data_IF_816805608077
#
_entry.id   IF_816805608077
#
_cell.length_a   1.000
_cell.length_b   1.000
_cell.length_c   1.000
_cell.angle_alpha   90.00
_cell.angle_beta   90.00
_cell.angle_gamma   90.00
#
_symmetry.space_group_name_H-M   'P 1'
#
loop_
_entity.id
_entity.type
_entity.pdbx_description
1 polymer ?
#
# COMPACT_ATOMS: atom_id res chain seq x y z
N UNK A 1 -39.53 18.37 -13.44
CA UNK A 1 -37.87 17.53 -12.81
C UNK A 1 -37.80 16.84 -13.34
N UNK A 2 -36.15 17.31 -13.80
CA UNK A 2 -34.78 16.92 -14.37
C UNK A 2 -34.77 15.05 -14.65
N UNK A 3 -34.71 14.52 -15.94
CA UNK A 3 -34.49 13.37 -15.51
C UNK A 3 -33.10 13.04 -15.45
N UNK A 4 -32.23 12.21 -14.41
CA UNK A 4 -30.97 12.52 -13.81
C UNK A 4 -30.77 11.35 -15.07
N UNK A 5 -31.05 10.38 -15.74
CA UNK A 5 -30.91 9.48 -16.71
C UNK A 5 -30.47 10.28 -17.84
N UNK A 6 -31.14 11.43 -18.43
CA UNK A 6 -30.65 12.27 -19.67
C UNK A 6 -29.11 12.66 -19.25
N UNK A 7 -28.78 12.88 -17.80
CA UNK A 7 -27.53 13.60 -18.05
C UNK A 7 -26.25 12.46 -17.65
N UNK A 8 -26.66 11.25 -17.69
CA UNK A 8 -25.78 9.74 -17.54
C UNK A 8 -24.57 10.63 -18.56
N UNK A 9 -24.30 10.91 -19.85
CA UNK A 9 -23.41 11.17 -20.93
C UNK A 9 -22.08 12.42 -19.75
N UNK A 10 -22.77 13.07 -19.14
CA UNK A 10 -21.66 13.82 -18.42
C UNK A 10 -21.39 13.30 -17.04
N UNK A 11 -21.16 12.08 -16.71
CA UNK A 11 -20.87 11.47 -15.75
C UNK A 11 -19.42 11.20 -15.53
N UNK A 12 -18.98 11.08 -16.41
CA UNK A 12 -17.75 10.44 -17.23
C UNK A 12 -16.52 12.12 -16.59
N UNK A 13 -17.44 13.13 -17.24
CA UNK A 13 -16.82 14.34 -16.85
C UNK A 13 -16.94 15.00 -15.23
N UNK A 14 -18.38 14.56 -14.59
CA UNK A 14 -18.23 14.88 -13.44
C UNK A 14 -17.33 14.11 -12.29
N UNK A 15 -17.48 13.05 -12.91
CA UNK A 15 -16.29 12.02 -11.89
C UNK A 15 -15.16 12.57 -12.57
N UNK A 16 -14.31 12.70 -13.26
CA UNK A 16 -13.26 13.22 -13.69
C UNK A 16 -12.93 14.46 -12.65
N UNK A 17 -13.59 15.14 -12.29
CA UNK A 17 -13.66 16.84 -11.68
C UNK A 17 -13.60 16.38 -9.98
N UNK A 18 -14.48 15.47 -10.19
CA UNK A 18 -14.74 15.32 -8.64
C UNK A 18 -13.90 13.99 -7.95
N UNK A 19 -13.36 13.40 -8.42
CA UNK A 19 -12.34 12.39 -8.65
C UNK A 19 -12.82 11.57 -7.09
N UNK A 20 -14.09 10.77 -6.84
CA UNK A 20 -14.52 10.49 -5.98
C UNK A 20 -13.55 9.43 -5.50
N UNK A 21 -14.00 9.17 -4.47
CA UNK A 21 -13.39 8.31 -3.45
C UNK A 21 -13.65 6.70 -3.58
N UNK A 22 -14.89 6.51 -4.10
CA UNK A 22 -15.71 5.55 -4.62
C UNK A 22 -15.17 4.74 -5.92
N UNK A 23 -14.20 5.36 -6.80
CA UNK A 23 -13.48 4.71 -7.72
C UNK A 23 -12.75 4.14 -7.49
N UNK A 24 -12.11 4.20 -6.67
CA UNK A 24 -10.59 3.40 -5.99
C UNK A 24 -11.66 1.87 -4.91
N UNK A 25 -12.54 1.60 -5.05
CA UNK A 25 -13.26 1.28 -4.40
C UNK A 25 -13.63 -0.01 -5.18
N UNK A 26 -13.85 -0.08 -6.46
CA UNK A 26 -13.88 -1.27 -7.68
C UNK A 26 -12.85 -2.18 -7.94
N UNK A 27 -12.58 -3.29 -7.66
CA UNK A 27 -11.47 -3.94 -7.92
C UNK A 27 -11.68 -3.92 -9.38
N UNK A 28 -10.50 -3.79 -10.19
CA UNK A 28 -10.09 -3.76 -11.53
C UNK A 28 -9.23 -5.05 -11.83
N UNK A 29 -8.90 -5.09 -12.89
CA UNK A 29 -8.06 -6.36 -13.87
C UNK A 29 -6.94 -5.97 -13.21
N UNK A 30 -5.79 -6.97 -12.85
CA UNK A 30 -4.62 -7.05 -12.63
C UNK A 30 -3.53 -7.50 -12.92
N UNK A 31 -2.31 -7.42 -13.51
CA UNK A 31 -1.47 -8.52 -13.73
C UNK A 31 -0.69 -8.70 -12.64
N UNK A 32 -0.76 -9.69 -12.14
CA UNK A 32 0.11 -10.45 -11.39
C UNK A 32 1.63 -10.76 -11.15
N UNK A 33 2.50 -10.60 -11.01
CA UNK A 33 3.79 -11.63 -11.23
C UNK A 33 4.39 -12.00 -9.80
N UNK A 34 4.56 -13.01 -9.42
CA UNK A 34 5.12 -13.73 -8.68
C UNK A 34 6.34 -14.57 -9.30
N UNK A 35 7.39 -14.34 -8.22
CA UNK A 35 8.22 -15.41 -8.34
C UNK A 35 8.69 -16.06 -7.01
N UNK A 36 8.78 -17.25 -6.88
CA UNK A 36 8.70 -18.17 -6.12
C UNK A 36 9.91 -18.94 -5.64
N UNK A 37 10.84 -19.11 -4.90
CA UNK A 37 11.54 -20.33 -4.80
C UNK A 37 11.37 -21.10 -3.58
N UNK A 38 11.97 -22.48 -3.04
CA UNK A 38 11.65 -23.48 -2.33
C UNK A 38 11.77 -22.51 -1.00
N UNK A 39 12.36 -21.19 -0.85
CA UNK A 39 12.79 -20.24 0.80
C UNK A 39 11.73 -19.28 0.39
N UNK A 40 10.94 -18.69 -0.55
CA UNK A 40 10.27 -17.85 -0.49
C UNK A 40 9.25 -17.42 -1.40
N UNK A 41 8.21 -16.76 -1.68
CA UNK A 41 7.83 -16.02 -2.56
C UNK A 41 7.93 -14.93 -2.53
N UNK A 42 7.96 -13.84 -3.65
CA UNK A 42 7.41 -12.74 -3.77
C UNK A 42 6.47 -12.32 -4.95
N UNK A 43 5.35 -11.49 -4.87
CA UNK A 43 4.32 -11.28 -5.86
C UNK A 43 4.16 -9.99 -5.58
N UNK A 44 3.74 -9.11 -6.82
CA UNK A 44 3.41 -8.16 -6.91
C UNK A 44 2.45 -7.84 -8.25
N UNK A 45 1.23 -6.88 -7.60
CA UNK A 45 0.23 -6.80 -8.61
C UNK A 45 1.01 -5.40 -9.87
N UNK A 46 1.41 -5.72 -10.73
CA UNK A 46 2.43 -4.90 -11.58
C UNK A 46 1.53 -3.30 -11.72
N UNK A 47 2.17 -2.33 -12.00
CA UNK A 47 0.95 -1.31 -12.18
C UNK A 47 -0.22 -1.07 -12.12
N UNK A 48 -0.77 -1.79 -10.66
CA UNK A 48 -2.40 -1.29 -10.06
C UNK A 48 -3.01 -0.07 -10.30
N UNK A 49 -3.40 0.99 -10.87
CA UNK A 49 -3.90 2.00 -11.13
C UNK A 49 -3.43 3.02 -9.93
N UNK A 50 -1.60 3.12 -10.16
CA UNK A 50 -0.54 4.38 -9.41
C UNK A 50 -1.97 5.31 -9.18
N UNK A 51 -1.14 6.06 -8.25
CA UNK A 51 -1.89 7.29 -7.31
C UNK A 51 -3.34 7.55 -7.35
N UNK A 52 -4.21 6.07 -7.91
CA UNK A 52 -5.39 6.24 -7.00
C UNK A 52 -6.19 6.08 -5.50
N UNK A 53 -7.10 6.14 -5.35
CA UNK A 53 -7.55 5.92 -4.24
C UNK A 53 -7.28 4.23 -4.04
N UNK A 54 -7.22 3.57 -2.76
CA UNK A 54 -7.08 2.06 -2.59
C UNK A 54 -8.40 2.34 -2.01
N UNK A 55 -8.55 1.00 -1.43
CA UNK A 55 -9.71 0.23 -0.23
C UNK A 55 -8.69 -1.14 0.03
N UNK A 56 -9.37 -1.98 0.14
CA UNK A 56 -8.76 -3.87 0.45
C UNK A 56 -7.97 -4.54 -0.35
N UNK A 57 -7.08 -3.15 -1.16
CA UNK A 57 -6.30 -3.54 -2.05
C UNK A 57 -4.74 -4.06 -1.25
N UNK A 58 -4.28 -5.20 -1.57
CA UNK A 58 -3.26 -5.61 -0.85
C UNK A 58 -1.94 -5.74 -2.02
N UNK A 59 -1.18 -4.92 -2.38
CA UNK A 59 -0.54 -4.63 -3.51
C UNK A 59 1.19 -5.32 -3.62
N UNK A 60 1.55 -6.10 -2.74
CA UNK A 60 2.47 -6.64 -3.17
C UNK A 60 3.56 -7.48 -1.63
N UNK A 61 4.14 -8.94 -1.40
CA UNK A 61 4.35 -9.28 -0.77
C UNK A 61 5.33 -10.33 -0.88
N UNK A 62 6.43 -9.80 0.10
CA UNK A 62 7.49 -11.04 0.55
C UNK A 62 7.17 -12.07 1.21
N UNK A 63 7.44 -13.45 1.08
CA UNK A 63 6.35 -14.19 2.68
C UNK A 63 7.95 -15.20 2.40
N UNK A 64 8.91 -15.03 3.37
CA UNK A 64 10.11 -16.24 4.18
C UNK A 64 9.46 -17.20 4.13
N UNK A 65 8.58 -16.89 5.65
CA UNK A 65 7.90 -18.16 6.32
C UNK A 65 7.04 -18.24 6.92
N UNK A 66 5.72 -18.79 7.60
CA UNK A 66 4.70 -18.09 8.02
C UNK A 66 4.61 -17.50 9.25
N UNK A 67 5.46 -17.23 9.46
CA UNK A 67 5.96 -16.10 10.77
C UNK A 67 6.66 -14.29 10.22
N UNK A 68 7.20 -14.98 8.61
CA UNK A 68 7.86 -13.52 7.95
C UNK A 68 7.03 -13.00 6.81
N UNK A 69 6.65 -12.18 7.05
CA UNK A 69 5.71 -10.94 5.82
C UNK A 69 5.88 -9.65 5.53
N UNK A 70 6.51 -9.63 4.56
CA UNK A 70 6.74 -8.08 4.39
C UNK A 70 6.51 -7.72 2.87
N UNK A 71 5.64 -6.13 3.79
CA UNK A 71 4.88 -5.79 2.63
C UNK A 71 4.77 -4.02 3.36
N UNK A 72 4.34 -3.07 2.60
CA UNK A 72 4.01 -2.22 2.42
C UNK A 72 2.58 -1.23 2.22
N UNK A 73 2.39 -0.63 3.05
CA UNK A 73 0.48 0.06 2.74
C UNK A 73 0.78 1.66 3.22
N UNK A 74 -0.07 2.45 2.62
CA UNK A 74 -0.30 3.35 2.56
C UNK A 74 -1.43 4.28 4.18
N UNK A 75 -1.52 4.16 4.67
CA UNK A 75 -2.44 3.92 5.91
C UNK A 75 -3.59 5.02 5.45
N UNK A 76 -5.12 4.87 5.66
CA UNK A 76 -6.54 5.17 5.27
C UNK A 76 -7.13 5.23 6.43
N UNK A 77 -8.25 5.84 5.66
CA UNK A 77 -9.60 6.19 7.03
C UNK A 77 -10.90 5.66 6.42
N UNK A 78 -11.99 4.78 6.87
CA UNK A 78 -13.07 4.54 5.49
C UNK A 78 -13.88 5.83 5.21
N UNK A 79 -14.50 5.56 5.01
CA UNK A 79 -15.52 6.62 3.62
C UNK A 79 -16.63 6.80 4.44
N UNK A 80 -17.42 5.81 5.04
CA UNK A 80 -18.43 5.86 5.55
C UNK A 80 -17.98 5.63 7.18
N UNK A 81 -18.50 6.54 7.76
CA UNK A 81 -18.78 6.56 9.59
C UNK A 81 -19.64 4.84 10.12
N UNK A 82 -19.54 4.34 9.43
CA UNK A 82 -20.96 3.21 9.97
C UNK A 82 -19.37 1.62 10.02
N UNK A 83 -20.02 1.26 12.08
CA UNK A 83 -18.86 0.57 12.37
C UNK A 83 -18.89 -0.61 11.73
N UNK A 84 -20.39 -1.06 10.80
CA UNK A 84 -20.00 -2.08 9.89
C UNK A 84 -19.71 -2.27 8.38
N UNK A 85 -19.17 -0.92 8.00
CA UNK A 85 -18.50 -0.66 7.08
C UNK A 85 -17.35 -0.02 7.08
N UNK A 86 -16.60 -0.04 8.29
CA UNK A 86 -15.16 0.69 8.60
C UNK A 86 -14.02 -0.31 8.79
N UNK A 87 -13.77 -1.43 7.89
CA UNK A 87 -13.11 -1.99 7.79
C UNK A 87 -11.40 -1.94 6.69
N UNK A 88 -11.88 -0.89 6.10
CA UNK A 88 -10.74 -0.31 5.05
C UNK A 88 -11.52 0.74 4.30
N UNK A 89 -10.24 1.43 3.78
CA UNK A 89 -8.69 1.21 4.26
C UNK A 89 -8.69 1.33 5.27
N UNK A 90 -8.01 0.68 6.77
CA UNK A 90 -7.56 1.18 7.94
C UNK A 90 -6.50 1.40 7.88
N UNK A 91 -5.01 1.22 9.50
CA UNK A 91 -3.21 1.74 9.36
C UNK A 91 -3.30 0.32 8.62
N UNK A 92 -3.34 -1.16 8.70
CA UNK A 92 -3.25 -2.40 8.35
C UNK A 92 -3.87 -2.48 6.84
N UNK A 93 -5.19 -2.23 7.01
CA UNK A 93 -5.94 -2.99 6.13
C UNK A 93 -5.50 -2.32 4.92
N UNK A 94 -5.09 -3.11 4.10
CA UNK A 94 -5.58 -2.45 1.92
C UNK A 94 -4.71 -0.94 1.91
N UNK A 95 -5.08 0.06 1.28
CA UNK A 95 -4.01 1.27 0.54
C UNK A 95 -4.92 2.33 0.91
N UNK A 96 -4.83 3.69 1.74
CA UNK A 96 -5.46 5.12 0.91
C UNK A 96 -4.99 5.46 -0.48
N UNK A 97 -4.30 5.06 -0.76
CA UNK A 97 -3.46 5.85 -2.36
C UNK A 97 -2.48 4.34 -2.83
N UNK A 98 -2.69 3.96 -3.65
CA UNK A 98 -2.38 3.00 -4.33
C UNK A 98 -0.81 3.43 -5.06
N UNK A 99 0.05 2.89 -4.17
CA UNK A 99 1.49 2.70 -5.29
C UNK A 99 1.65 2.62 -6.69
N UNK A 100 2.65 2.94 -7.51
CA UNK A 100 3.21 2.48 -8.90
C UNK A 100 4.52 1.34 -8.59
N UNK A 101 3.92 -0.42 -8.38
CA UNK A 101 4.44 -1.33 -7.85
C UNK A 101 5.12 -2.06 -9.44
N UNK A 102 5.89 -2.23 -9.76
CA UNK A 102 6.71 -3.18 -10.44
C UNK A 102 7.67 -4.60 -9.42
N UNK A 103 7.70 -5.67 -10.12
CA UNK A 103 8.75 -6.17 -9.71
C UNK A 103 9.10 -7.07 -11.13
N UNK A 104 10.91 -7.62 -10.64
CA UNK A 104 11.26 -8.37 -11.26
C UNK A 104 12.12 -9.53 -11.05
N UNK A 105 11.77 -10.86 -10.70
CA UNK A 105 11.83 -11.65 -10.32
C UNK A 105 12.25 -11.41 -8.68
N UNK A 106 13.26 -11.39 -7.73
CA UNK A 106 13.02 -11.48 -6.42
C UNK A 106 13.48 -9.95 -6.22
N UNK A 107 13.43 -8.66 -7.23
CA UNK A 107 13.21 -7.27 -6.94
C UNK A 107 12.04 -7.14 -6.83
N UNK A 108 11.24 -5.94 -5.91
CA UNK A 108 10.18 -5.02 -6.06
C UNK A 108 10.69 -3.93 -5.77
N UNK A 109 9.69 -3.23 -6.27
CA UNK A 109 9.93 -1.84 -6.58
C UNK A 109 8.45 -1.25 -6.01
N UNK A 110 8.19 -0.26 -5.13
CA UNK A 110 7.10 0.77 -5.12
C UNK A 110 7.19 1.94 -5.04
N UNK A 111 6.43 3.09 -5.72
CA UNK A 111 6.77 4.21 -5.63
C UNK A 111 5.12 4.57 -4.94
N UNK A 112 4.89 5.73 -3.27
CA UNK A 112 3.91 6.02 -3.31
C UNK A 112 4.03 7.52 -3.04
N UNK A 113 3.02 8.36 -3.79
CA UNK A 113 3.04 9.49 -3.76
C UNK A 113 1.87 10.26 -3.20
N UNK A 114 2.03 10.43 -1.62
CA UNK A 114 0.39 10.71 -1.20
C UNK A 114 0.32 12.10 -1.02
N UNK A 115 0.59 13.01 -1.35
CA UNK A 115 0.62 14.56 -1.78
C UNK A 115 -0.20 14.66 -2.62
N UNK A 116 -0.96 13.72 -3.45
CA UNK A 116 -1.72 13.90 -4.76
C UNK A 116 -3.06 14.68 -4.44
N UNK A 117 -4.02 15.09 -5.56
CA UNK A 117 -4.73 15.83 -5.15
C UNK A 117 -6.27 14.82 -4.43
N UNK A 118 -6.57 16.13 -3.54
CA UNK A 118 -7.52 14.98 -3.03
C UNK A 118 -8.98 14.41 -3.43
N UNK A 119 -9.89 13.62 -3.16
CA UNK A 119 -10.78 13.49 -4.28
C UNK A 119 -12.00 13.90 -3.46
N UNK A 120 -13.09 14.15 -3.90
CA UNK A 120 -14.60 14.14 -3.28
C UNK A 120 -14.80 13.43 -2.10
N UNK A 121 -15.16 13.62 -0.94
CA UNK A 121 -15.26 12.63 0.39
C UNK A 121 -13.98 12.37 1.01
N UNK A 122 -13.25 12.10 0.21
CA UNK A 122 -11.99 12.06 0.85
C UNK A 122 -11.27 12.42 2.62
N UNK A 123 -11.07 11.54 3.12
CA UNK A 123 -10.94 12.38 4.66
C UNK A 123 -9.17 13.22 4.32
N UNK A 124 -9.04 13.25 5.67
CA UNK A 124 -7.11 14.21 6.20
C UNK A 124 -6.80 12.50 5.66
N UNK A 125 -5.56 12.92 4.83
CA UNK A 125 -4.45 11.81 4.22
C UNK A 125 -3.50 12.04 5.26
N UNK A 126 -2.92 10.71 5.32
CA UNK A 126 -2.18 10.43 6.20
C UNK A 126 -0.71 10.59 5.08
N UNK A 127 0.59 11.89 5.88
CA UNK A 127 1.66 11.95 5.11
C UNK A 127 2.73 11.17 5.47
N UNK A 128 3.11 9.60 5.90
CA UNK A 128 3.97 8.61 5.69
C UNK A 128 3.03 7.39 5.04
N UNK A 129 3.86 6.40 5.10
CA UNK A 129 3.71 5.16 4.87
C UNK A 129 4.53 3.77 5.60
N UNK A 130 4.10 2.89 5.60
CA UNK A 130 4.77 2.03 6.74
C UNK A 130 4.89 0.82 6.10
N UNK A 131 5.96 -0.19 6.76
CA UNK A 131 6.52 -1.42 5.93
C UNK A 131 5.99 -2.61 7.34
N UNK A 132 5.60 -3.60 6.68
CA UNK A 132 5.10 -4.73 7.71
C UNK A 132 6.48 -5.22 7.87
N UNK A 133 7.57 -5.08 8.77
CA UNK A 133 9.02 -5.75 8.72
C UNK A 133 9.27 -6.48 10.40
N UNK A 134 8.83 -7.78 10.44
CA UNK A 134 8.58 -7.97 11.56
C UNK A 134 10.29 -8.44 12.28
N UNK A 135 10.63 -7.26 12.99
CA UNK A 135 12.20 -7.31 13.28
C UNK A 135 12.67 -8.47 14.40
N UNK A 136 11.75 -8.69 14.88
CA UNK A 136 11.97 -10.01 16.36
C UNK A 136 11.81 -11.30 15.57
N UNK A 137 11.51 -12.03 14.19
CA UNK A 137 11.43 -13.07 13.88
C UNK A 137 12.44 -13.12 13.23
N UNK A 138 13.29 -12.41 12.41
CA UNK A 138 14.79 -12.36 11.86
C UNK A 138 15.55 -13.27 12.38
N UNK A 139 16.96 -13.83 12.01
CA UNK A 139 17.67 -14.36 12.98
C UNK A 139 18.36 -13.31 13.45
N UNK A 140 18.51 -12.59 12.47
CA UNK A 140 19.53 -11.15 12.27
C UNK A 140 18.68 -10.16 11.47
N UNK A 141 18.15 -9.37 12.24
CA UNK A 141 17.99 -7.28 11.91
C UNK A 141 18.82 -6.40 11.96
N UNK A 142 18.50 -5.67 11.19
CA UNK A 142 19.66 -4.70 11.26
C UNK A 142 19.06 -3.21 11.10
N UNK A 143 18.33 -2.09 11.41
CA UNK A 143 17.72 -1.04 10.63
C UNK A 143 18.53 0.55 10.93
N UNK A 144 19.02 0.87 10.26
CA UNK A 144 19.86 2.24 9.94
C UNK A 144 19.38 2.62 9.13
N UNK A 145 19.16 4.43 9.28
CA UNK A 145 18.60 5.30 7.91
C UNK A 145 17.47 4.83 7.73
N UNK A 146 17.26 4.94 6.14
CA UNK A 146 16.42 4.50 5.32
C UNK A 146 16.66 2.83 4.86
N UNK A 147 17.38 1.98 5.75
CA UNK A 147 17.90 0.48 5.16
C UNK A 147 17.27 0.00 6.37
N UNK A 148 16.19 -1.11 6.14
CA UNK A 148 16.01 -2.97 6.99
C UNK A 148 16.27 -4.00 5.98
N UNK A 149 17.83 -4.47 6.99
CA UNK A 149 17.84 -5.66 6.58
C UNK A 149 17.67 -6.74 7.58
N UNK A 150 16.98 -8.07 6.83
CA UNK A 150 16.77 -9.20 7.56
C UNK A 150 17.27 -10.60 6.85
N UNK A 151 18.26 -11.33 7.89
CA UNK A 151 18.31 -13.09 7.65
C UNK A 151 17.46 -13.92 8.11
N UNK A 152 16.87 -14.68 7.60
CA UNK A 152 16.35 -15.72 8.18
C UNK A 152 16.42 -17.28 7.04
N UNK A 153 17.04 -18.23 7.57
CA UNK A 153 17.39 -19.49 7.37
C UNK A 153 18.18 -19.20 5.69
N UNK A 154 19.31 -18.39 6.10
CA UNK A 154 20.19 -18.00 4.85
C UNK A 154 19.47 -17.71 3.69
N UNK A 155 18.20 -16.99 3.76
CA UNK A 155 17.61 -16.06 2.85
C UNK A 155 17.76 -14.28 3.31
N UNK A 156 18.57 -13.49 3.06
CA UNK A 156 18.83 -12.45 3.15
C UNK A 156 17.34 -11.71 2.36
N UNK A 157 17.37 -10.30 3.27
CA UNK A 157 16.49 -9.09 2.39
C UNK A 157 16.55 -7.82 2.80
N UNK A 158 16.70 -7.26 1.72
CA UNK A 158 16.68 -5.45 2.51
C UNK A 158 15.29 -4.81 1.54
N UNK A 159 14.91 -4.02 2.94
CA UNK A 159 13.42 -3.12 2.22
C UNK A 159 14.80 -1.78 2.26
N UNK A 160 14.50 -1.00 1.07
CA UNK A 160 15.28 0.34 1.13
C UNK A 160 14.02 1.41 0.97
N UNK A 161 14.22 2.29 1.45
CA UNK A 161 13.55 3.68 1.76
C UNK A 161 13.89 4.57 0.84
N UNK A 162 13.01 5.42 0.51
CA UNK A 162 13.52 7.12 -0.24
C UNK A 162 13.84 7.70 0.94
N UNK A 163 13.43 7.74 2.08
CA UNK A 163 13.30 8.34 3.30
C UNK A 163 13.82 7.27 4.47
N UNK A 164 14.30 7.97 5.77
CA UNK A 164 14.29 7.16 6.70
C UNK A 164 13.22 6.71 7.37
N UNK A 165 13.58 5.24 7.74
CA UNK A 165 12.85 4.57 8.02
C UNK A 165 13.14 4.49 9.77
N UNK A 166 11.52 4.82 10.45
CA UNK A 166 11.26 4.45 11.91
C UNK A 166 10.58 3.40 12.47
N UNK A 167 11.11 3.11 13.55
CA UNK A 167 10.36 1.67 13.98
C UNK A 167 9.08 2.85 15.00
N UNK A 168 7.78 1.91 14.68
CA UNK A 168 6.69 2.55 15.56
C UNK A 168 7.32 1.91 16.76
N UNK A 169 7.23 2.98 18.33
CA UNK A 169 7.61 2.56 20.17
C UNK A 169 6.18 1.44 20.16
N UNK A 170 5.18 1.00 19.42
CA UNK A 170 3.97 0.76 20.17
C UNK A 170 4.14 -0.94 19.27
N UNK A 171 4.91 -1.02 17.95
CA UNK A 171 4.56 -2.06 17.28
C UNK A 171 6.20 -2.30 16.96
N UNK A 172 6.34 -3.33 16.77
CA UNK A 172 8.17 -3.10 16.09
C UNK A 172 7.68 -3.81 15.02
N UNK A 173 6.81 -4.83 14.48
CA UNK A 173 6.81 -4.66 13.12
C UNK A 173 6.39 -3.43 12.01
N UNK A 174 6.29 -2.63 12.53
CA UNK A 174 5.73 -1.26 11.74
C UNK A 174 7.03 -0.58 11.28
N UNK A 175 7.34 -0.44 10.48
CA UNK A 175 8.50 0.91 10.13
C UNK A 175 7.57 1.74 9.59
N UNK A 176 7.70 2.86 10.49
CA UNK A 176 7.08 4.38 9.36
C UNK A 176 8.08 5.03 8.80
N UNK A 177 8.20 5.59 7.60
CA UNK A 177 8.40 6.08 6.89
C UNK A 177 7.45 7.47 6.64
N UNK A 178 8.36 8.97 6.83
CA UNK A 178 7.48 9.65 6.84
C UNK A 178 7.59 10.36 5.04
N UNK A 179 7.09 11.39 4.67
CA UNK A 179 6.85 12.08 3.69
C UNK A 179 5.68 12.08 2.86
N UNK A 180 6.20 12.99 1.49
CA UNK A 180 5.13 12.94 0.52
C UNK A 180 5.02 11.89 -0.38
N UNK A 181 6.64 11.70 -0.94
CA UNK A 181 6.80 10.52 -1.28
C UNK A 181 7.44 9.75 -0.74
N UNK A 182 7.45 8.35 -0.54
CA UNK A 182 7.54 6.92 0.04
C UNK A 182 7.95 6.13 -0.79
N UNK A 183 8.69 4.95 -0.04
CA UNK A 183 9.52 4.07 -0.44
C UNK A 183 10.34 3.99 -1.50
#
# INVERSE_FOLDING_TARGET
MLDIKSLDFLLPFITKILNPVSNGVAIQKVNSYTYRTTNYILSTAQNYYPGTFGDQHHIWQATLNKNISIFTTHPGAPIFDDNARNFSPSYWVGNGILPHSAQFENVHMSIYKVDQRKGFMERQRIEFTHAHFPNDRFEQAHLEGKYAFGTNEGVHVALIGGNDLVINPNDLYDLIQNGHTTY
#
